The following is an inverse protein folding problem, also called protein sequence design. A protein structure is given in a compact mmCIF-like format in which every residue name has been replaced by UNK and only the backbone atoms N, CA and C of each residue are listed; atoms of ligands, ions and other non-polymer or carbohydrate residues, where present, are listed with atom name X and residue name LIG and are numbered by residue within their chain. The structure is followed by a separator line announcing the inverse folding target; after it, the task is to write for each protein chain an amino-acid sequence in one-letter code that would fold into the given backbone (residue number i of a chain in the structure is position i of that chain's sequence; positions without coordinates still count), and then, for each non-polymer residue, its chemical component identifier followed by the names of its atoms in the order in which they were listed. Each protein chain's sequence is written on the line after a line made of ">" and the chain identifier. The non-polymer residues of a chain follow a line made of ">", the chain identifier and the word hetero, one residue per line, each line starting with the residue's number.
data_IF_297500558548
#
_entry.id   IF_297500558548
#
_cell.length_a   1.000
_cell.length_b   1.000
_cell.length_c   1.000
_cell.angle_alpha   90.00
_cell.angle_beta   90.00
_cell.angle_gamma   90.00
#
_symmetry.space_group_name_H-M   'P 1'
#
loop_
_entity.id
_entity.type
_entity.pdbx_description
1 polymer ?
#
# COMPACT_ATOMS: atom_id res chain seq x y z
N UNK A 1 26.00 -19.63 0.62
CA UNK A 1 24.61 -19.55 0.84
C UNK A 1 24.15 -19.23 2.18
N UNK A 2 23.92 -17.48 2.53
CA UNK A 2 23.39 -17.58 3.58
C UNK A 2 21.53 -17.68 3.32
N UNK A 3 20.99 -18.52 4.06
CA UNK A 3 19.48 -18.76 3.77
C UNK A 3 19.06 -17.65 4.78
N UNK A 4 18.22 -16.91 3.76
CA UNK A 4 17.70 -15.58 4.64
C UNK A 4 16.42 -16.21 5.61
N UNK A 5 16.27 -16.13 6.90
CA UNK A 5 15.23 -16.49 7.58
C UNK A 5 14.10 -16.14 7.04
N UNK A 6 13.53 -17.32 7.18
CA UNK A 6 11.85 -17.17 6.71
C UNK A 6 10.95 -15.87 6.92
N UNK A 7 10.59 -15.27 6.26
CA UNK A 7 9.46 -14.61 6.60
C UNK A 7 8.25 -14.91 6.85
N UNK A 8 7.85 -14.62 8.32
CA UNK A 8 6.20 -15.09 8.37
C UNK A 8 5.41 -13.80 8.87
N UNK A 9 3.74 -14.00 8.42
CA UNK A 9 3.16 -13.30 9.14
C UNK A 9 3.18 -13.40 10.92
N UNK A 10 3.03 -12.01 11.32
CA UNK A 10 2.91 -11.66 12.38
C UNK A 10 1.54 -12.67 13.42
N UNK A 11 1.81 -13.33 14.74
CA UNK A 11 0.98 -14.57 15.11
C UNK A 11 0.57 -13.56 16.57
N UNK A 12 0.66 -12.17 16.66
CA UNK A 12 0.00 -12.08 17.82
C UNK A 12 -1.49 -11.59 17.62
N UNK A 13 -2.08 -11.08 18.74
CA UNK A 13 -3.42 -10.74 18.79
C UNK A 13 -3.83 -9.67 17.83
N UNK A 14 -2.99 -8.76 18.15
CA UNK A 14 -3.41 -7.65 16.95
C UNK A 14 -3.01 -7.97 15.52
N UNK A 15 -2.54 -8.88 15.18
CA UNK A 15 -1.86 -9.04 13.43
C UNK A 15 -3.55 -9.89 13.02
N UNK A 16 -3.64 -10.76 14.39
CA UNK A 16 -4.85 -11.56 14.11
C UNK A 16 -6.08 -10.96 13.45
N UNK A 17 -6.23 -10.15 14.39
CA UNK A 17 -7.59 -9.00 14.40
C UNK A 17 -7.16 -8.19 13.25
N UNK A 18 -6.29 -7.61 12.85
CA UNK A 18 -6.10 -7.11 11.71
C UNK A 18 -6.38 -7.74 9.97
N UNK A 19 -5.71 -9.14 10.09
CA UNK A 19 -6.09 -9.88 9.46
C UNK A 19 -7.77 -10.50 9.18
N UNK A 20 -8.17 -10.71 9.82
CA UNK A 20 -9.70 -10.57 10.08
C UNK A 20 -10.36 -9.44 9.67
N UNK A 21 -10.45 -8.43 10.31
CA UNK A 21 -11.11 -6.77 9.33
C UNK A 21 -10.50 -6.77 7.94
N UNK A 22 -9.04 -6.72 7.59
CA UNK A 22 -8.85 -6.88 6.23
C UNK A 22 -9.50 -8.06 5.29
N UNK A 23 -9.62 -9.16 5.86
CA UNK A 23 -10.48 -10.03 5.00
C UNK A 23 -11.61 -9.80 4.83
N UNK A 24 -11.97 -9.38 6.03
CA UNK A 24 -14.15 -9.40 5.63
C UNK A 24 -13.75 -7.77 4.88
N UNK A 25 -13.31 -6.56 4.64
CA UNK A 25 -13.39 -5.44 3.49
C UNK A 25 -12.68 -5.87 2.54
N UNK A 26 -11.88 -6.70 2.09
CA UNK A 26 -11.14 -6.22 1.00
C UNK A 26 -12.26 -7.24 0.11
N UNK A 27 -11.93 -7.62 -1.19
CA UNK A 27 -12.01 -8.49 -2.04
C UNK A 27 -10.21 -9.56 -1.78
N UNK A 28 -10.90 -10.65 -2.56
CA UNK A 28 -9.59 -11.30 -2.46
C UNK A 28 -8.18 -11.03 -3.30
N UNK A 29 -8.43 -10.34 -3.99
CA UNK A 29 -7.04 -9.91 -5.22
C UNK A 29 -6.58 -8.78 -4.09
N UNK A 30 -6.90 -7.90 -3.17
CA UNK A 30 -6.46 -6.89 -2.68
C UNK A 30 -5.98 -7.33 -1.40
N UNK A 31 -6.61 -8.25 -0.96
CA UNK A 31 -6.46 -9.26 0.63
C UNK A 31 -5.07 -10.21 0.20
N UNK A 32 -4.99 -10.97 -0.76
CA UNK A 32 -3.76 -11.34 -1.29
C UNK A 32 -2.55 -10.59 -1.61
N UNK A 33 -3.00 -9.24 -2.28
CA UNK A 33 -2.09 -8.38 -2.60
C UNK A 33 -1.49 -7.66 -1.55
N UNK A 34 -2.03 -7.51 -0.60
CA UNK A 34 -1.57 -6.95 0.79
C UNK A 34 -0.50 -7.87 1.69
N UNK A 35 -1.03 -9.02 1.28
CA UNK A 35 -0.59 -9.85 2.84
C UNK A 35 1.09 -10.66 1.43
N UNK A 36 1.17 -10.15 0.20
CA UNK A 36 2.41 -10.58 -0.21
C UNK A 36 3.13 -9.09 -0.16
N UNK A 37 2.79 -8.03 -0.18
CA UNK A 37 3.22 -6.89 0.40
C UNK A 37 4.02 -7.11 1.39
N UNK A 38 3.17 -7.06 2.45
CA UNK A 38 4.13 -7.15 3.45
C UNK A 38 5.04 -8.85 3.69
N UNK A 39 4.98 -9.83 3.08
CA UNK A 39 6.16 -10.59 2.76
C UNK A 39 7.52 -9.92 1.97
N UNK A 40 7.17 -9.34 1.40
CA UNK A 40 8.03 -8.89 0.23
C UNK A 40 9.11 -7.71 0.84
N UNK A 41 8.04 -7.08 1.63
CA UNK A 41 8.65 -6.04 2.25
C UNK A 41 9.45 -6.52 3.74
N UNK A 42 9.13 -7.36 4.45
CA UNK A 42 9.92 -7.94 5.45
C UNK A 42 10.93 -8.04 4.69
N UNK A 43 11.24 -9.51 3.40
CA UNK A 43 12.49 -9.89 3.32
C UNK A 43 13.14 -8.95 2.48
N UNK A 44 12.76 -7.74 1.92
CA UNK A 44 13.22 -6.77 1.67
C UNK A 44 14.54 -5.97 2.90
N UNK A 45 13.44 -5.86 4.20
CA UNK A 45 13.97 -5.47 5.51
C UNK A 45 15.10 -6.23 5.88
N UNK A 46 15.01 -7.72 6.18
CA UNK A 46 16.33 -8.53 6.46
C UNK A 46 17.17 -8.17 5.28
N UNK A 47 17.07 -8.80 3.68
CA UNK A 47 17.88 -8.23 2.73
C UNK A 47 18.79 -7.01 3.62
N UNK A 48 18.59 -6.07 3.62
CA UNK A 48 18.98 -4.49 3.19
C UNK A 48 19.65 -4.40 5.08
N UNK A 49 19.57 -5.41 5.89
CA UNK A 49 19.66 -4.75 7.43
C UNK A 49 19.03 -4.01 7.90
N UNK A 50 17.71 -3.64 7.55
CA UNK A 50 17.00 -2.73 8.36
C UNK A 50 16.27 -2.95 9.64
N UNK A 51 16.25 -2.36 10.95
CA UNK A 51 15.42 -2.46 11.67
C UNK A 51 14.38 -1.56 11.68
N UNK A 52 13.44 -2.52 11.61
CA UNK A 52 11.37 -2.64 11.81
C UNK A 52 11.03 -3.25 12.73
N UNK A 53 9.78 -2.89 13.06
CA UNK A 53 8.96 -3.41 13.14
C UNK A 53 7.77 -4.45 12.72
N UNK A 54 7.66 -5.81 13.13
CA UNK A 54 6.90 -6.57 12.25
C UNK A 54 5.95 -6.62 11.92
N UNK A 55 4.94 -6.25 13.14
CA UNK A 55 3.79 -5.64 13.68
C UNK A 55 2.98 -4.65 12.77
N UNK A 56 4.13 -3.87 13.11
CA UNK A 56 3.90 -2.59 12.18
C UNK A 56 3.85 -2.28 10.89
N UNK A 57 4.93 -3.08 10.51
CA UNK A 57 4.87 -2.96 8.95
C UNK A 57 3.82 -4.27 8.70
N UNK A 58 3.37 -5.23 9.30
CA UNK A 58 2.20 -6.14 9.22
C UNK A 58 0.53 -5.05 9.15
N UNK A 59 1.04 -4.32 10.14
CA UNK A 59 -0.49 -2.92 9.86
C UNK A 59 -0.11 -2.19 8.44
N UNK A 60 0.60 -1.52 8.74
CA UNK A 60 1.06 -0.99 7.02
C UNK A 60 0.42 -1.82 5.70
N UNK A 61 0.86 -2.68 5.37
CA UNK A 61 0.93 -3.76 4.58
C UNK A 61 -0.34 -3.94 4.36
N UNK A 62 -1.10 -4.47 5.43
CA UNK A 62 -2.59 -4.92 5.38
C UNK A 62 -3.80 -4.05 5.08
N UNK A 63 -3.46 -2.82 5.69
CA UNK A 63 -4.51 -1.41 5.95
C UNK A 63 -4.01 -0.48 4.42
N UNK A 64 -3.07 -0.90 3.36
CA UNK A 64 -2.69 0.53 2.61
C UNK A 64 -4.04 0.45 1.41
N UNK A 65 -4.23 -0.73 1.38
CA UNK A 65 -5.68 -0.32 0.48
C UNK A 65 -7.02 -0.31 0.29
N UNK A 66 -7.21 -0.44 1.88
CA UNK A 66 -8.31 -0.12 2.42
C UNK A 66 -9.15 0.98 2.35
N UNK A 67 -8.41 1.79 1.95
CA UNK A 67 -9.18 3.07 0.85
C UNK A 67 -9.82 2.91 -0.44
N UNK A 68 -9.72 2.12 -0.66
CA UNK A 68 -10.41 1.55 -2.25
C UNK A 68 -11.82 0.95 -1.86
N UNK A 69 -11.81 0.54 -0.83
CA UNK A 69 -12.91 0.06 -0.18
C UNK A 69 -14.52 1.21 0.05
N UNK A 70 -15.44 0.40 -0.33
CA UNK A 70 -16.87 1.02 -0.19
C UNK A 70 -16.54 1.71 0.97
N UNK A 71 -16.66 1.02 2.31
CA UNK A 71 -16.75 1.40 3.30
C UNK A 71 -15.54 2.32 3.92
N UNK A 72 -14.42 2.56 3.82
CA UNK A 72 -13.42 3.53 4.07
C UNK A 72 -13.35 4.77 3.25
N UNK A 73 -13.64 4.38 1.97
CA UNK A 73 -13.32 5.85 1.26
C UNK A 73 -14.56 6.78 1.04
N UNK A 74 -14.11 7.77 1.38
CA UNK A 74 -14.23 8.95 1.98
C UNK A 74 -14.78 9.71 0.63
N UNK A 75 -15.27 11.03 0.39
CA UNK A 75 -15.87 11.69 -0.55
C UNK A 75 -14.60 12.12 -1.29
N UNK A 76 -13.26 12.94 -0.53
CA UNK A 76 -12.84 13.85 -1.70
C UNK A 76 -10.92 13.50 -0.91
N UNK A 77 -10.96 12.39 0.15
CA UNK A 77 -9.72 12.23 0.56
C UNK A 77 -8.72 10.99 -0.90
N UNK A 78 -7.47 11.27 -0.92
CA UNK A 78 -6.66 10.54 -1.44
C UNK A 78 -7.12 9.09 -0.49
N UNK A 79 -7.20 7.61 -1.71
CA UNK A 79 -7.21 6.59 -1.14
C UNK A 79 -6.41 6.35 -0.05
N UNK A 80 -5.01 6.49 -0.18
CA UNK A 80 -4.02 6.43 1.01
C UNK A 80 -4.20 6.54 2.06
N UNK A 81 -4.71 8.18 2.00
CA UNK A 81 -4.92 8.79 3.57
C UNK A 81 -6.69 7.89 3.67
N UNK A 82 -7.26 7.76 3.13
CA UNK A 82 -8.45 6.72 3.88
C UNK A 82 -8.11 5.62 4.30
N UNK A 83 -7.27 4.65 3.89
CA UNK A 83 -6.82 3.42 4.37
C UNK A 83 -5.70 3.94 5.36
N UNK A 84 -5.03 5.01 5.50
CA UNK A 84 -3.81 5.22 6.71
C UNK A 84 -5.46 6.14 7.74
N UNK A 85 -6.32 6.52 7.56
CA UNK A 85 -7.14 6.93 8.42
C UNK A 85 -8.14 5.49 8.90
N UNK A 86 -7.87 4.41 8.36
CA UNK A 86 -8.78 3.34 8.64
C UNK A 86 -7.90 2.77 9.23
N UNK A 87 -6.51 2.89 9.46
CA UNK A 87 -5.46 1.87 10.28
C UNK A 87 -5.27 2.29 11.43
N UNK A 88 -5.34 4.07 11.31
CA UNK A 88 -5.35 4.75 12.88
C UNK A 88 -6.43 4.63 13.60
N UNK A 89 -7.58 4.65 13.40
CA UNK A 89 -9.00 4.08 13.93
C UNK A 89 -9.01 2.98 14.65
N UNK A 90 -8.40 1.59 13.47
CA UNK A 90 -8.45 0.04 14.11
C UNK A 90 -7.45 -0.10 15.48
N UNK A 91 -6.04 1.11 15.36
CA UNK A 91 -4.93 0.80 15.91
C UNK A 91 -5.08 1.86 17.38
N UNK A 92 -5.75 3.12 17.47
CA UNK A 92 -6.05 3.33 18.47
C UNK A 92 -7.25 2.75 19.18
N UNK A 93 -7.82 2.07 18.31
CA UNK A 93 -8.99 1.28 19.39
C UNK A 93 -8.48 -0.01 20.30
N UNK A 94 -7.60 -0.67 19.80
CA UNK A 94 -6.57 -1.47 20.45
C UNK A 94 -5.55 -0.70 21.38
N UNK A 95 -5.49 0.24 21.53
CA UNK A 95 -4.52 1.25 22.52
C UNK A 95 -3.23 1.37 22.23
N UNK A 96 -2.84 1.32 21.28
CA UNK A 96 -1.39 1.16 20.62
C UNK A 96 -0.79 2.78 20.49
N UNK A 97 0.12 2.85 20.76
CA UNK A 97 0.70 4.42 21.08
C UNK A 97 0.40 5.55 19.85
N UNK A 98 0.24 6.67 20.25
CA UNK A 98 0.36 7.98 19.25
C UNK A 98 1.51 7.79 18.08
N UNK A 99 2.55 7.81 18.96
CA UNK A 99 3.67 7.76 17.92
C UNK A 99 3.60 6.56 16.49
N UNK A 100 3.06 4.93 17.20
CA UNK A 100 2.90 4.00 16.53
C UNK A 100 1.88 3.97 15.37
N UNK A 101 0.89 4.82 15.90
CA UNK A 101 -0.13 5.48 14.92
C UNK A 101 0.28 6.11 14.15
N UNK A 102 1.19 6.93 14.24
CA UNK A 102 1.59 8.38 13.40
C UNK A 102 2.40 7.65 12.24
N UNK A 103 3.58 6.79 12.62
CA UNK A 103 4.59 6.06 11.61
C UNK A 103 3.41 5.01 10.87
N UNK A 104 2.44 3.97 11.28
CA UNK A 104 2.09 3.18 10.09
C UNK A 104 0.54 4.26 9.39
N UNK A 105 0.54 5.29 9.58
CA UNK A 105 -0.74 6.36 9.33
C UNK A 105 0.16 6.72 7.85
N UNK A 106 1.46 7.08 8.36
CA UNK A 106 2.57 7.04 7.42
C UNK A 106 3.24 6.66 6.07
N UNK A 107 3.55 5.33 7.08
CA UNK A 107 4.02 4.72 5.81
C UNK A 107 2.93 4.52 5.07
N UNK A 108 1.60 4.52 5.24
CA UNK A 108 0.16 4.00 4.71
C UNK A 108 -0.13 5.13 3.09
N UNK A 109 -0.01 6.46 4.00
CA UNK A 109 -0.34 7.71 3.40
C UNK A 109 0.85 8.02 2.01
N UNK A 110 1.87 7.70 2.24
CA UNK A 110 2.76 8.07 1.30
C UNK A 110 3.48 6.46 0.10
N UNK A 111 2.99 5.25 0.54
CA UNK A 111 3.00 4.08 -0.21
C UNK A 111 3.51 4.51 -1.70
N UNK A 112 1.69 5.75 -2.50
CA UNK A 112 2.22 5.36 -3.83
C UNK A 112 3.42 6.87 -4.06
N UNK A 113 4.03 7.76 -2.91
CA UNK A 113 4.79 8.54 -3.18
C UNK A 113 6.29 8.50 -3.43
N UNK A 114 6.39 7.96 -4.60
CA UNK A 114 7.71 7.90 -5.30
C UNK A 114 8.65 8.55 -5.17
N UNK A 115 9.64 8.50 -4.52
CA UNK A 115 10.69 9.50 -4.06
C UNK A 115 10.75 9.74 -2.83
N UNK A 116 9.97 9.85 -1.80
CA UNK A 116 10.17 10.02 -0.82
C UNK A 116 10.39 8.87 0.56
N UNK A 117 9.28 7.95 0.24
CA UNK A 117 9.46 6.53 1.64
C UNK A 117 11.16 6.27 1.72
N UNK A 118 11.73 6.14 0.41
CA UNK A 118 12.98 5.20 1.26
C UNK A 118 13.97 6.37 1.94
N UNK A 119 13.96 7.34 1.85
CA UNK A 119 14.69 8.21 3.28
C UNK A 119 13.99 8.62 4.77
N UNK A 120 12.94 7.68 4.89
CA UNK A 120 12.40 7.56 5.85
C UNK A 120 12.62 6.56 6.89
N UNK A 121 11.39 6.47 8.45
CA UNK A 121 11.61 5.31 8.69
C UNK A 121 11.94 4.12 8.06
N UNK A 122 12.40 3.22 8.50
CA UNK A 122 12.16 1.60 7.92
C UNK A 122 10.93 0.96 7.39
N UNK A 123 10.09 1.46 8.69
CA UNK A 123 8.59 1.21 8.37
C UNK A 123 7.89 1.40 6.92
N UNK A 124 7.81 2.85 7.21
CA UNK A 124 7.49 3.57 5.66
C UNK A 124 8.48 3.14 4.62
N UNK A 125 9.80 3.45 4.75
CA UNK A 125 9.73 3.05 3.42
C UNK A 125 9.51 1.19 2.93
N UNK A 126 10.00 0.50 3.66
CA UNK A 126 9.68 -1.27 3.48
C UNK A 126 7.81 -1.43 3.19
N UNK A 127 7.20 -0.72 3.59
CA UNK A 127 5.45 -0.66 2.70
C UNK A 127 5.85 -0.31 1.29
N UNK A 128 6.33 0.90 1.01
CA UNK A 128 6.38 0.95 -0.72
C UNK A 128 7.11 0.22 -1.38
N UNK A 129 8.55 0.04 -0.54
CA UNK A 129 8.83 -1.50 -1.08
C UNK A 129 8.26 -2.74 -1.35
N UNK A 130 7.67 -3.02 -0.23
CA UNK A 130 6.48 -4.51 -0.71
C UNK A 130 5.57 -4.08 -1.70
N UNK A 131 4.76 -3.01 -2.17
CA UNK A 131 3.83 -2.62 -3.19
C UNK A 131 4.45 -2.43 -4.43
N UNK A 132 5.61 -1.72 -4.29
CA UNK A 132 6.43 -1.67 -5.35
C UNK A 132 7.43 -3.39 -6.12
N UNK A 133 7.60 -3.77 -5.44
CA UNK A 133 7.69 -5.70 -5.88
C UNK A 133 6.74 -6.28 -6.23
N UNK A 134 5.09 -6.09 -5.74
CA UNK A 134 3.90 -7.18 -6.02
C UNK A 134 3.45 -6.80 -7.27
N UNK A 135 3.63 -4.95 -7.25
CA UNK A 135 2.68 -4.26 -8.75
C UNK A 135 3.41 -3.92 -9.83
N UNK A 136 4.95 -3.57 -9.38
CA UNK A 136 5.89 -2.83 -10.36
C UNK A 136 6.58 -4.00 -10.72
N UNK A 137 7.25 -4.81 -10.21
CA UNK A 137 8.01 -6.16 -9.82
C UNK A 137 9.70 -5.33 -10.07
N UNK A 138 9.82 -4.19 -9.17
CA UNK A 138 10.94 -3.58 -9.00
C UNK A 138 12.08 -4.51 -7.98
N UNK A 139 13.15 -3.93 -7.85
CA UNK A 139 14.01 -5.36 -6.95
C UNK A 139 13.58 -6.45 -7.53
N UNK A 140 12.87 -7.36 -8.26
CA UNK A 140 12.58 -8.35 -8.49
C UNK A 140 13.71 -9.50 -8.17
N UNK A 141 15.01 -9.44 -9.04
CA UNK A 141 16.19 -10.13 -9.24
C UNK A 141 17.01 -10.17 -7.92
N UNK A 142 16.42 -9.06 -7.14
CA UNK A 142 17.05 -9.20 -5.81
C UNK A 142 16.31 -10.14 -4.44
N UNK A 143 15.10 -10.72 -4.82
CA UNK A 143 14.86 -11.77 -4.41
C UNK A 143 14.62 -12.93 -4.78
N UNK A 144 15.04 -13.80 -3.90
CA UNK A 144 15.49 -15.65 -3.97
C UNK A 144 14.15 -16.02 -4.66
N UNK A 145 13.81 -16.52 -5.74
CA UNK A 145 13.30 -17.31 -6.37
C UNK A 145 12.02 -18.22 -6.09
N UNK A 146 12.73 -18.72 -5.77
CA UNK A 146 11.87 -20.00 -4.35
C UNK A 146 11.40 -19.13 -2.95
N UNK A 147 11.68 -17.77 -3.13
CA UNK A 147 10.49 -17.47 -1.95
C UNK A 147 9.29 -16.88 -2.86
N UNK A 148 9.48 -16.00 -4.02
CA UNK A 148 8.40 -15.74 -4.76
C UNK A 148 7.53 -16.61 -5.49
N UNK A 149 8.39 -17.84 -5.33
CA UNK A 149 6.92 -19.39 -6.39
C UNK A 149 6.34 -19.52 -4.84
N UNK A 150 7.17 -19.59 -3.53
CA UNK A 150 6.77 -19.87 -2.06
C UNK A 150 5.18 -18.85 -2.22
N UNK A 151 5.55 -17.46 -2.09
CA UNK A 151 4.54 -16.39 -1.04
C UNK A 151 4.01 -16.45 -2.58
N UNK A 152 3.80 -16.68 -3.87
CA UNK A 152 2.66 -16.55 -4.80
C UNK A 152 2.02 -17.64 -5.08
N UNK A 153 2.37 -18.50 -4.37
CA UNK A 153 2.11 -20.11 -4.38
C UNK A 153 1.04 -20.00 -3.07
N UNK A 154 1.18 -19.34 -2.19
CA UNK A 154 0.19 -19.37 -0.66
C UNK A 154 -0.77 -18.26 -0.97
N UNK A 155 -0.09 -16.99 -1.83
CA UNK A 155 -1.48 -16.04 -2.08
C UNK A 155 -1.23 -16.19 -3.35
N UNK A 156 -2.45 -16.47 -4.19
CA UNK A 156 -2.01 -16.10 -5.51
C UNK A 156 -2.40 -15.16 -6.22
N UNK A 157 -1.87 -14.96 -7.18
CA UNK A 157 -1.82 -13.96 -8.41
C UNK A 157 -3.02 -14.42 -9.66
N UNK A 158 -3.93 -13.92 -9.88
CA UNK A 158 -4.87 -14.55 -11.17
C UNK A 158 -4.02 -14.31 -12.52
N UNK A 159 -4.25 -15.00 -13.29
CA UNK A 159 -3.53 -14.85 -14.78
C UNK A 159 -3.61 -13.35 -15.29
N UNK A 160 -4.77 -12.81 -15.08
CA UNK A 160 -5.35 -11.61 -14.97
C UNK A 160 -4.72 -10.00 -14.46
N UNK A 161 -4.13 -10.35 -12.97
CA UNK A 161 -3.83 -9.92 -11.53
C UNK A 161 -3.17 -8.49 -12.43
N UNK A 162 -2.47 -7.99 -13.43
CA UNK A 162 -2.11 -6.83 -13.71
C UNK A 162 -3.29 -5.72 -14.04
N UNK A 163 -4.50 -6.45 -14.73
CA UNK A 163 -5.41 -5.90 -15.26
C UNK A 163 -6.32 -5.66 -14.46
N UNK A 164 -6.29 -6.40 -13.30
CA UNK A 164 -7.28 -6.74 -12.31
C UNK A 164 -7.10 -5.54 -11.03
N UNK A 165 -5.60 -5.27 -10.55
CA UNK A 165 -5.44 -4.31 -9.54
C UNK A 165 -5.45 -2.93 -10.44
N UNK A 166 -5.40 -2.79 -11.80
CA UNK A 166 -5.23 -1.52 -12.01
C UNK A 166 -6.87 -1.31 -12.28
N UNK A 167 -7.98 -2.22 -12.49
CA UNK A 167 -9.27 -1.83 -12.27
C UNK A 167 -9.56 -1.83 -10.88
N UNK A 168 -9.14 -2.10 -9.84
CA UNK A 168 -9.35 -1.90 -8.49
C UNK A 168 -9.33 -0.66 -7.94
N UNK A 169 -7.92 -0.40 -8.72
CA UNK A 169 -7.81 0.96 -8.63
C UNK A 169 -8.10 2.26 -8.97
N UNK A 170 -8.80 1.62 -10.16
CA UNK A 170 -9.63 2.86 -10.94
C UNK A 170 -10.63 2.82 -10.34
N UNK A 171 -11.51 1.71 -9.93
CA UNK A 171 -12.86 1.49 -9.12
C UNK A 171 -13.35 2.30 -7.94
N UNK A 172 -11.98 2.28 -7.08
CA UNK A 172 -11.52 2.78 -5.84
C UNK A 172 -11.58 4.48 -5.43
N UNK A 173 -11.11 5.31 -6.90
CA UNK A 173 -10.83 6.91 -6.49
C UNK A 173 -11.63 7.35 -7.75
N UNK A 174 -12.27 6.53 -8.97
CA UNK A 174 -12.61 7.31 -10.58
C UNK A 174 -13.69 8.59 -9.49
N UNK A 175 -14.48 8.17 -8.84
CA UNK A 175 -15.58 9.18 -8.28
C UNK A 175 -15.18 10.02 -7.57
N UNK A 176 -13.96 10.47 -7.53
CA UNK A 176 -13.33 11.50 -6.68
C UNK A 176 -11.84 11.63 -7.70
N UNK A 177 -11.96 11.75 -9.02
CA UNK A 177 -10.77 12.23 -9.37
C UNK A 177 -10.03 13.94 -9.11
N UNK A 178 -10.64 15.02 -8.27
CA UNK A 178 -9.82 15.41 -8.04
C UNK A 178 -8.83 15.14 -7.36
N UNK A 179 -8.73 13.66 -6.07
CA UNK A 179 -8.15 13.06 -5.03
C UNK A 179 -6.87 12.83 -5.76
N UNK A 180 -7.13 12.22 -6.88
CA UNK A 180 -5.61 12.24 -7.75
C UNK A 180 -4.76 13.28 -8.39
N UNK A 181 -4.90 14.66 -8.24
CA UNK A 181 -3.82 15.53 -8.28
C UNK A 181 -2.45 15.70 -7.98
N UNK A 182 -1.22 15.05 -8.63
CA UNK A 182 -0.27 15.17 -8.60
C UNK A 182 0.77 13.40 -8.06
N UNK A 183 -0.36 12.77 -8.44
CA UNK A 183 -0.49 11.53 -7.84
C UNK A 183 -0.09 9.95 -9.05
N UNK A 184 0.35 9.18 -8.94
CA UNK A 184 0.08 8.18 -9.84
C UNK A 184 -1.26 7.42 -10.30
N UNK A 185 -2.21 8.15 -9.56
CA UNK A 185 -3.40 7.19 -9.68
C UNK A 185 -4.07 8.62 -10.74
N UNK A 186 -3.47 9.69 -11.13
CA UNK A 186 -4.21 10.24 -12.39
C UNK A 186 -3.81 9.33 -13.95
N UNK A 187 -2.98 8.58 -13.84
CA UNK A 187 -2.46 7.83 -14.86
C UNK A 187 -3.18 6.46 -14.77
N UNK A 188 -3.64 6.01 -13.39
CA UNK A 188 -4.96 5.02 -13.92
C UNK A 188 -5.97 5.20 -14.32
N UNK A 189 -6.38 6.22 -13.76
CA UNK A 189 -7.95 7.49 -14.31
C UNK A 189 -7.76 7.50 -15.49
N UNK A 190 -6.74 8.14 -16.69
CA UNK A 190 -6.54 8.60 -17.64
C UNK A 190 -6.07 6.96 -18.79
N UNK A 191 -5.77 6.12 -18.01
CA UNK A 191 -5.34 4.55 -18.89
C UNK A 191 -7.29 4.12 -19.11
N UNK A 192 -8.30 4.33 -18.37
CA UNK A 192 -9.61 3.94 -18.39
C UNK A 192 -10.24 4.49 -19.13
N UNK A 193 -10.24 5.98 -18.91
CA UNK A 193 -11.18 7.11 -19.89
C UNK A 193 -9.90 8.12 -20.38
N UNK A 194 -10.33 7.76 -21.89
CA UNK A 194 -9.41 8.09 -23.09
C UNK A 194 -9.48 10.09 -22.55
N UNK A 195 -10.91 10.61 -22.53
CA UNK A 195 -11.52 11.67 -22.36
C UNK A 195 -10.84 12.35 -20.77
N UNK A 196 -10.05 11.93 -20.37
CA UNK A 196 -10.16 12.41 -18.57
C UNK A 196 -8.76 13.05 -19.08
N UNK A 197 -8.87 14.11 -18.06
CA UNK A 197 -7.70 15.75 -18.17
C UNK A 197 -7.24 15.82 -16.83
N UNK A 198 -6.03 15.16 -16.46
CA UNK A 198 -5.37 15.51 -15.47
C UNK A 198 -5.73 16.93 -14.86
N UNK A 199 -6.00 17.38 -13.77
CA UNK A 199 -5.39 18.50 -13.26
C UNK A 199 -4.04 19.13 -13.99
N UNK A 200 -3.44 20.27 -14.30
CA UNK A 200 -2.37 20.82 -14.33
C UNK A 200 -2.03 21.95 -13.38
N UNK A 201 -0.36 21.30 -12.75
CA UNK A 201 -0.24 21.93 -11.58
C UNK A 201 0.40 23.46 -12.24
N UNK A 202 0.55 23.80 -13.19
CA UNK A 202 1.41 25.04 -13.79
C UNK A 202 0.05 25.59 -14.18
N UNK A 203 -0.92 25.15 -14.55
CA UNK A 203 -2.37 25.77 -14.86
C UNK A 203 -2.70 26.59 -13.77
N UNK A 204 -2.64 25.61 -12.70
CA UNK A 204 -3.20 26.48 -11.01
C UNK A 204 -2.08 27.59 -10.98
N UNK A 205 -0.86 27.38 -10.94
CA UNK A 205 -0.06 28.66 -10.76
C UNK A 205 -0.29 29.97 -11.82
N UNK A 206 -0.43 29.65 -13.25
CA UNK A 206 -1.03 30.23 -13.74
C UNK A 206 -2.23 31.12 -13.37
N UNK A 207 -3.36 30.87 -13.06
CA UNK A 207 -4.33 31.01 -12.76
C UNK A 207 -4.39 31.85 -11.39
N UNK A 208 -3.52 31.73 -10.55
CA UNK A 208 -3.23 32.22 -9.10
C UNK A 208 -3.67 33.79 -9.24
N UNK A 209 -4.03 34.17 -8.19
CA UNK A 209 -4.27 35.89 -7.78
C UNK A 209 -2.95 36.33 -7.69
N UNK A 210 -1.99 35.83 -7.04
CA UNK A 210 -0.81 36.10 -6.91
C UNK A 210 -0.10 36.05 -7.96
N UNK A 211 0.19 37.92 -7.97
CA UNK A 211 1.05 38.58 -8.87
C UNK A 211 2.69 38.36 -8.81
#
# INVERSE_FOLDING_TARGET
>A
MHTLQEVKIPDSKLAREITELVRETEPDLLFNHSTRVYLFAASAGKRRGLKFDDELLYAGAMFHDMGLTKKYSSKDLRFEVDGANAAAEFLRSHGISQQEVDLVWTSIALHTTIGVPQFMHPNIALVMAGVAMDVVGENYDDYDKAEIERITSLFPRSNTFKEDIIQAFYDGFKHKPASTFGTVNSDVIADKEPDFKPMNFCSVIRESKWV
#
